data_IF_893966739904
#
_entry.id   IF_893966739904
#
_cell.length_a   1.000
_cell.length_b   1.000
_cell.length_c   1.000
_cell.angle_alpha   90.00
_cell.angle_beta   90.00
_cell.angle_gamma   90.00
#
_symmetry.space_group_name_H-M   'P 1'
#
loop_
_entity.id
_entity.type
_entity.pdbx_description
1 polymer ?
#
# COMPACT_ATOMS: atom_id res chain seq x y z
N UNK A 1 16.41 8.72 17.99
CA UNK A 1 17.70 8.46 18.67
C UNK A 1 18.98 8.83 18.06
N UNK A 2 18.65 7.74 16.41
CA UNK A 2 19.72 8.12 15.22
C UNK A 2 19.84 9.44 14.69
N UNK A 3 19.01 10.00 14.20
CA UNK A 3 18.46 11.28 13.47
C UNK A 3 19.35 12.42 14.70
N UNK A 4 19.02 12.51 15.68
CA UNK A 4 19.29 13.35 17.09
C UNK A 4 20.48 13.08 17.07
N UNK A 5 21.27 12.41 17.22
CA UNK A 5 22.43 12.01 17.93
C UNK A 5 23.45 10.99 17.37
N UNK A 6 23.58 10.30 16.43
CA UNK A 6 24.34 9.87 15.30
C UNK A 6 24.23 10.37 13.76
N UNK A 7 24.23 11.87 13.72
CA UNK A 7 24.30 12.41 12.33
C UNK A 7 23.33 11.95 10.92
N UNK A 8 22.53 11.50 11.96
CA UNK A 8 20.94 11.26 10.14
C UNK A 8 21.33 9.93 9.90
N UNK A 9 21.10 10.06 8.43
CA UNK A 9 21.20 8.79 7.65
C UNK A 9 21.83 9.26 6.46
N UNK A 10 23.23 8.90 5.68
CA UNK A 10 23.67 9.05 4.64
C UNK A 10 22.55 8.79 3.10
N UNK A 11 22.92 9.60 1.93
CA UNK A 11 22.79 9.15 0.70
C UNK A 11 22.16 7.92 0.32
N UNK A 12 23.45 6.89 0.45
CA UNK A 12 23.48 5.62 0.62
C UNK A 12 22.46 4.74 1.59
N UNK A 13 22.52 5.71 2.64
CA UNK A 13 21.61 4.42 3.73
C UNK A 13 19.92 4.94 3.20
N UNK A 14 19.53 6.49 2.64
CA UNK A 14 18.62 6.45 1.91
C UNK A 14 17.82 5.62 1.10
N UNK A 15 18.64 4.86 -0.35
CA UNK A 15 18.81 4.50 -1.41
C UNK A 15 18.12 2.79 -0.97
N UNK A 16 18.93 2.02 -0.19
CA UNK A 16 18.76 1.24 0.90
C UNK A 16 16.88 1.34 1.44
N UNK A 17 16.80 2.16 1.44
CA UNK A 17 15.24 1.94 2.22
C UNK A 17 14.23 2.23 0.93
N UNK A 18 14.57 2.64 -0.50
CA UNK A 18 13.38 2.66 -1.13
C UNK A 18 12.52 1.33 -1.40
N UNK A 19 13.05 -0.30 -1.88
CA UNK A 19 11.97 -0.73 -1.63
C UNK A 19 11.34 -1.07 -0.98
N UNK A 20 11.90 -0.76 0.60
CA UNK A 20 10.88 -1.15 1.49
C UNK A 20 9.55 -0.25 1.67
N UNK A 21 10.22 1.27 1.27
CA UNK A 21 8.86 1.63 0.83
C UNK A 21 7.85 1.29 -0.05
N UNK A 22 8.48 0.95 -1.12
CA UNK A 22 7.37 0.40 -1.72
C UNK A 22 6.83 -0.69 -1.89
N UNK A 23 7.18 -1.75 -1.29
CA UNK A 23 6.79 -2.20 -0.42
C UNK A 23 5.86 -2.69 0.41
N UNK A 24 5.58 -1.81 1.25
CA UNK A 24 5.40 -0.84 2.38
C UNK A 24 3.46 -0.51 1.66
N UNK A 25 3.91 0.48 0.56
CA UNK A 25 2.93 0.69 -0.29
C UNK A 25 2.12 -0.27 -0.93
N UNK A 26 2.28 -1.27 -1.49
CA UNK A 26 2.07 -2.39 -1.78
C UNK A 26 1.37 -3.25 -0.70
N UNK A 27 1.74 -3.50 0.28
CA UNK A 27 1.03 -4.11 1.50
C UNK A 27 0.21 -3.51 1.87
N UNK A 28 0.00 -1.99 2.92
CA UNK A 28 -1.12 -1.60 2.99
C UNK A 28 -1.93 -1.34 1.70
N UNK A 29 -2.10 -1.40 0.31
CA UNK A 29 -3.22 -1.59 -0.48
C UNK A 29 -3.63 -2.80 -0.51
N UNK A 30 -3.08 -3.85 -0.56
CA UNK A 30 -3.45 -5.09 -0.23
C UNK A 30 -4.02 -5.34 1.10
N UNK A 31 -3.95 -4.84 2.39
CA UNK A 31 -4.60 -4.88 3.58
C UNK A 31 -5.94 -4.45 3.68
N UNK A 32 -6.04 -3.03 2.73
CA UNK A 32 -6.71 -2.20 2.69
C UNK A 32 -8.22 -3.17 1.76
N UNK A 33 -7.79 -4.05 0.86
CA UNK A 33 -8.41 -4.52 -0.13
C UNK A 33 -8.79 -6.31 0.41
N UNK A 34 -8.19 -6.64 1.84
CA UNK A 34 -8.76 -7.52 2.41
C UNK A 34 -9.26 -6.85 3.58
N UNK A 35 -9.43 -5.98 3.60
CA UNK A 35 -9.96 -5.10 4.71
C UNK A 35 -11.79 -5.12 4.38
N UNK A 36 -11.64 -4.89 2.56
CA UNK A 36 -13.38 -4.79 2.41
C UNK A 36 -13.79 -6.11 2.01
N UNK A 37 -13.45 -7.24 2.34
CA UNK A 37 -14.09 -9.01 2.32
C UNK A 37 -13.68 -9.02 3.81
N UNK A 38 -13.14 -8.30 4.70
CA UNK A 38 -13.51 -8.90 6.49
C UNK A 38 -14.78 -8.01 7.08
N UNK A 39 -14.56 -6.59 6.44
CA UNK A 39 -15.91 -5.55 6.57
C UNK A 39 -17.26 -5.66 6.00
N UNK A 40 -16.97 -6.75 5.04
CA UNK A 40 -18.10 -6.79 4.02
C UNK A 40 -18.47 -5.13 3.15
N UNK A 41 -17.26 -4.41 3.21
CA UNK A 41 -17.65 -3.55 2.26
C UNK A 41 -17.40 -3.53 1.18
N UNK A 42 -18.22 -3.39 0.14
CA UNK A 42 -18.44 -3.80 -1.50
C UNK A 42 -17.02 -2.43 -2.12
N UNK A 43 -16.83 -2.98 -2.97
CA UNK A 43 -15.69 -2.15 -3.97
C UNK A 43 -16.79 -1.30 -5.17
N UNK A 44 -16.14 -0.37 -4.95
CA UNK A 44 -16.77 0.87 -6.42
C UNK A 44 -16.71 0.14 -7.53
N UNK A 45 -17.76 0.05 -8.25
CA UNK A 45 -17.49 -0.07 -9.81
C UNK A 45 -16.71 0.54 -10.66
N UNK A 46 -15.96 1.73 -10.60
CA UNK A 46 -15.45 1.85 -11.20
C UNK A 46 -13.14 1.83 -10.77
N UNK A 47 -13.47 1.50 -9.59
CA UNK A 47 -12.57 0.24 -8.79
C UNK A 47 -12.06 -0.59 -8.98
N UNK A 48 -13.13 -1.68 -9.52
CA UNK A 48 -12.74 -3.08 -9.80
C UNK A 48 -11.93 -3.37 -10.82
N UNK A 49 -11.73 -3.17 -12.15
CA UNK A 49 -10.94 -3.25 -12.69
C UNK A 49 -9.25 -2.87 -12.34
N UNK A 50 -9.30 -1.70 -11.73
CA UNK A 50 -7.88 -1.65 -11.04
C UNK A 50 -7.47 -2.44 -9.91
N UNK A 51 -8.57 -2.86 -8.97
CA UNK A 51 -8.26 -3.92 -8.17
C UNK A 51 -8.07 -5.16 -8.65
N UNK A 52 -8.42 -5.89 -9.52
CA UNK A 52 -8.32 -6.65 -10.19
C UNK A 52 -7.06 -6.84 -10.55
N UNK A 53 -5.95 -6.02 -11.48
CA UNK A 53 -5.02 -5.84 -11.61
C UNK A 53 -4.38 -6.10 -10.80
N UNK A 54 -4.19 -5.07 -9.71
CA UNK A 54 -3.48 -4.99 -8.47
C UNK A 54 -3.54 -6.21 -7.65
N UNK A 55 -4.40 -7.18 -7.68
CA UNK A 55 -4.72 -8.67 -7.12
C UNK A 55 -3.76 -9.47 -7.69
N UNK A 56 -3.54 -9.40 -9.23
CA UNK A 56 -3.12 -9.99 -10.41
C UNK A 56 -1.26 -9.88 -9.79
N UNK A 57 -0.68 -8.39 -10.12
CA UNK A 57 0.68 -8.28 -9.97
C UNK A 57 0.66 -8.65 -8.55
N UNK A 58 0.02 -8.23 -7.23
CA UNK A 58 0.51 -8.53 -5.82
C UNK A 58 0.51 -10.18 -5.87
N UNK A 59 -0.27 -11.52 -5.94
CA UNK A 59 0.28 -12.62 -6.49
C UNK A 59 1.67 -13.15 -7.32
N UNK A 60 1.60 -12.49 -8.01
CA UNK A 60 2.65 -12.67 -8.85
C UNK A 60 4.21 -12.08 -8.32
N UNK A 61 4.39 -11.07 -7.11
CA UNK A 61 5.49 -10.69 -7.14
C UNK A 61 6.29 -11.52 -5.92
N UNK A 62 7.42 -11.29 -5.57
CA UNK A 62 8.01 -10.90 -3.90
C UNK A 62 8.22 -9.62 -4.07
N UNK A 63 7.91 -9.02 -2.64
CA UNK A 63 7.94 -7.83 -1.85
C UNK A 63 9.07 -7.57 -1.79
N UNK A 64 10.21 -8.17 -1.35
CA UNK A 64 11.19 -7.65 -1.66
C UNK A 64 12.04 -7.12 -2.62
N UNK A 65 11.52 -7.74 -4.19
CA UNK A 65 12.36 -7.06 -5.25
C UNK A 65 11.26 -6.63 -5.83
N UNK A 66 10.43 -5.41 -5.43
CA UNK A 66 9.47 -4.40 -6.09
C UNK A 66 10.03 -3.37 -6.55
N UNK A 67 9.97 -3.21 -8.12
CA UNK A 67 10.78 -2.20 -8.38
C UNK A 67 9.61 -1.07 -9.03
N UNK A 68 9.95 0.16 -9.18
CA UNK A 68 9.26 1.45 -9.81
C UNK A 68 8.63 0.98 -10.79
N UNK A 69 7.04 0.79 -11.27
CA UNK A 69 6.12 0.69 -11.86
C UNK A 69 4.82 1.97 -12.51
N UNK A 70 5.15 2.54 -13.15
CA UNK A 70 4.29 4.01 -13.28
C UNK A 70 2.98 3.90 -13.11
N UNK A 71 2.37 2.47 -14.27
CA UNK A 71 1.38 2.28 -14.00
C UNK A 71 0.27 1.95 -13.31
N UNK A 72 1.24 0.93 -12.16
CA UNK A 72 0.87 0.23 -11.08
C UNK A 72 0.51 1.21 -10.01
N UNK A 73 1.46 2.29 -9.96
CA UNK A 73 1.84 3.13 -9.02
C UNK A 73 0.26 4.40 -9.53
N UNK A 74 -0.02 4.33 -10.49
CA UNK A 74 -0.85 5.11 -10.92
C UNK A 74 -2.17 4.54 -10.61
N UNK A 75 -2.44 2.81 -10.62
CA UNK A 75 -3.54 2.30 -10.26
C UNK A 75 -3.83 2.25 -8.72
N UNK A 76 -2.43 2.12 -8.06
CA UNK A 76 -2.68 2.44 -6.61
C UNK A 76 -3.34 3.79 -5.82
N UNK A 77 -2.89 4.67 -6.92
CA UNK A 77 -3.41 5.61 -6.40
C UNK A 77 -4.91 5.84 -6.41
N UNK A 78 -5.48 5.54 -7.60
CA UNK A 78 -6.95 5.44 -7.95
C UNK A 78 -7.12 4.65 -6.86
N UNK A 79 -7.27 3.49 -6.68
CA UNK A 79 -7.71 2.38 -5.85
C UNK A 79 -7.57 3.61 -4.30
N UNK A 80 -7.02 3.80 -3.74
CA UNK A 80 -6.50 4.59 -2.37
C UNK A 80 -7.37 5.77 -2.19
N UNK A 81 -7.86 6.34 -3.59
CA UNK A 81 -8.87 7.57 -3.60
C UNK A 81 -10.80 6.57 -3.68
N UNK A 82 -10.55 5.92 -3.51
CA UNK A 82 -11.47 5.12 -3.93
C UNK A 82 -12.86 5.16 -2.77
N UNK A 83 -14.36 5.32 -2.55
CA UNK A 83 -15.14 5.25 -1.55
C UNK A 83 -15.39 4.12 -0.78
N UNK A 84 -14.75 2.72 -1.04
CA UNK A 84 -14.22 1.78 -0.11
C UNK A 84 -13.33 1.72 0.03
N UNK A 85 -12.28 2.22 -0.10
CA UNK A 85 -10.76 2.46 0.89
C UNK A 85 -11.48 3.81 2.07
N UNK A 86 -12.07 4.59 1.85
CA UNK A 86 -12.64 5.50 2.57
C UNK A 86 -13.34 4.71 3.70
N UNK A 87 -14.05 4.17 3.58
CA UNK A 87 -15.35 3.16 4.53
C UNK A 87 -14.45 2.17 5.53
N UNK A 88 -13.37 1.65 4.46
CA UNK A 88 -12.63 0.81 5.32
C UNK A 88 -11.16 1.66 6.57
N UNK A 89 -10.98 2.69 5.49
CA UNK A 89 -9.90 3.59 6.75
C UNK A 89 -10.77 4.46 8.16
N UNK A 90 -12.39 4.38 7.47
CA UNK A 90 -13.07 4.94 9.15
C UNK A 90 -12.90 3.80 9.92
N UNK A 91 -12.64 2.64 9.54
CA UNK A 91 -13.20 1.30 10.47
C UNK A 91 -11.48 0.50 10.72
N UNK A 92 -10.39 1.28 10.37
CA UNK A 92 -8.86 0.85 10.16
C UNK A 92 -8.44 0.10 11.69
N UNK A 93 -9.74 0.54 12.94
CA UNK A 93 -8.68 -0.21 14.42
C UNK A 93 -9.43 -1.53 14.46
N UNK A 94 -9.85 -1.80 13.02
CA UNK A 94 -10.87 -3.29 13.00
C UNK A 94 -9.88 -4.56 12.10
N UNK A 95 -9.36 -3.91 11.17
CA UNK A 95 -8.08 -4.61 10.08
C UNK A 95 -6.64 -4.17 10.98
N UNK A 96 -5.76 -5.30 10.32
CA UNK A 96 -4.60 -4.96 10.65
C UNK A 96 -3.87 -4.20 9.41
N UNK A 97 -3.37 -3.03 9.83
CA UNK A 97 -2.76 -2.01 8.72
C UNK A 97 -1.18 -1.81 8.95
N UNK A 98 -0.43 -0.85 8.39
CA UNK A 98 0.55 -0.70 8.70
C UNK A 98 0.33 1.18 8.96
N UNK A 99 0.16 1.45 10.36
CA UNK A 99 0.52 2.95 11.23
C UNK A 99 0.91 4.10 9.97
N UNK A 100 1.81 3.97 9.23
CA UNK A 100 1.85 4.98 8.05
C UNK A 100 1.64 5.11 6.97
N UNK A 101 0.12 4.04 6.97
CA UNK A 101 -0.43 4.13 5.44
C UNK A 101 -1.91 4.69 5.82
N UNK A 102 -2.38 5.29 7.19
CA UNK A 102 -2.97 5.99 7.27
C UNK A 102 -2.99 7.41 7.55
#
# INVERSE_FOLDING_TARGET
MRILHMNGFSDSDLVNYVYLIYANIIESIWKLIEGSSTLNVEIDPDSEVDVDEFVKYYMSIHLNHVEYDEELFQRIKRISKSEFVRKILDRQHEIIILDSAV
#
